data_IF_666861723343
#
_entry.id   IF_666861723343
#
_cell.length_a   1.000
_cell.length_b   1.000
_cell.length_c   1.000
_cell.angle_alpha   90.00
_cell.angle_beta   90.00
_cell.angle_gamma   90.00
#
_symmetry.space_group_name_H-M   'P 1'
#
loop_
_entity.id
_entity.type
_entity.pdbx_description
1 polymer ?
#
# COMPACT_ATOMS: atom_id res chain seq x y z
N UNK A 1 53.85 -30.95 -17.96
CA UNK A 1 53.32 -30.64 -16.62
C UNK A 1 53.10 -29.33 -16.15
N UNK A 2 51.86 -28.73 -17.06
CA UNK A 2 52.17 -27.66 -16.65
C UNK A 2 51.54 -27.28 -15.38
N UNK A 3 51.33 -25.88 -14.41
CA UNK A 3 51.63 -25.75 -13.11
C UNK A 3 50.15 -24.74 -13.05
N UNK A 4 49.57 -25.01 -12.11
CA UNK A 4 48.77 -23.79 -11.30
C UNK A 4 47.97 -23.09 -11.99
N UNK A 5 46.57 -23.62 -12.15
CA UNK A 5 45.35 -22.10 -11.77
C UNK A 5 44.77 -22.62 -10.53
N UNK A 6 45.24 -21.61 -9.90
CA UNK A 6 44.49 -21.02 -8.55
C UNK A 6 43.06 -20.65 -9.14
N UNK A 7 42.14 -20.96 -9.28
CA UNK A 7 41.23 -19.99 -9.83
C UNK A 7 40.24 -19.45 -8.19
N UNK A 8 40.82 -18.37 -7.71
CA UNK A 8 40.04 -17.88 -6.92
C UNK A 8 38.33 -17.97 -7.03
N UNK A 9 37.54 -18.73 -6.20
CA UNK A 9 36.37 -18.64 -6.30
C UNK A 9 36.05 -17.19 -5.60
N UNK A 10 35.58 -16.22 -6.44
CA UNK A 10 35.04 -15.16 -6.44
C UNK A 10 33.62 -15.89 -6.10
N UNK A 11 33.26 -15.78 -4.52
CA UNK A 11 32.27 -15.71 -3.64
C UNK A 11 32.30 -14.31 -2.74
N UNK A 12 32.30 -12.96 -3.79
CA UNK A 12 31.64 -11.63 -3.96
C UNK A 12 30.53 -11.95 -2.66
N UNK A 13 30.25 -12.04 -1.35
CA UNK A 13 29.20 -12.28 -0.33
C UNK A 13 28.74 -10.73 -0.26
N UNK A 14 27.15 -11.19 -1.51
CA UNK A 14 26.13 -9.72 -0.95
C UNK A 14 25.68 -9.51 0.33
N UNK A 15 26.39 -9.06 0.90
CA UNK A 15 26.15 -8.82 2.38
C UNK A 15 25.01 -9.00 2.32
N UNK A 16 24.03 -10.20 2.77
CA UNK A 16 22.20 -9.86 3.65
C UNK A 16 22.10 -10.05 4.51
N UNK A 17 21.24 -8.54 4.66
CA UNK A 17 21.00 -7.69 5.57
C UNK A 17 20.72 -8.88 7.11
N UNK A 18 21.14 -8.49 8.38
CA UNK A 18 21.47 -9.39 9.09
C UNK A 18 20.37 -9.82 9.75
N UNK A 19 19.78 -11.35 9.18
CA UNK A 19 18.67 -12.34 10.07
C UNK A 19 17.94 -11.27 10.99
N UNK A 20 18.67 -10.97 12.05
CA UNK A 20 18.14 -10.51 13.63
C UNK A 20 17.64 -9.35 13.18
N UNK A 21 17.76 -8.59 12.43
CA UNK A 21 17.26 -7.22 12.07
C UNK A 21 15.70 -7.21 11.56
N UNK A 22 15.85 -8.46 10.51
CA UNK A 22 14.22 -8.50 9.74
C UNK A 22 13.19 -9.18 10.75
N UNK A 23 13.80 -10.27 11.66
CA UNK A 23 13.23 -10.86 12.60
C UNK A 23 12.60 -9.63 13.73
N UNK A 24 13.42 -8.29 13.86
CA UNK A 24 13.28 -7.87 14.77
C UNK A 24 11.80 -6.75 14.42
N UNK A 25 12.20 -5.97 13.01
CA UNK A 25 11.05 -5.45 12.39
C UNK A 25 9.93 -6.24 12.11
N UNK A 26 10.01 -7.64 11.73
CA UNK A 26 9.21 -8.37 11.44
C UNK A 26 8.26 -8.72 12.90
N UNK A 27 8.43 -8.91 14.40
CA UNK A 27 7.96 -8.69 15.53
C UNK A 27 7.26 -7.36 15.49
N UNK A 28 7.47 -5.94 15.00
CA UNK A 28 7.17 -4.67 15.45
C UNK A 28 5.69 -4.64 14.38
N UNK A 29 6.10 -5.08 13.24
CA UNK A 29 5.07 -5.24 12.25
C UNK A 29 3.62 -6.43 13.14
N UNK A 30 3.96 -7.37 13.39
CA UNK A 30 3.16 -8.21 13.66
C UNK A 30 2.82 -7.41 15.50
N UNK A 31 2.93 -6.79 16.06
CA UNK A 31 2.62 -5.96 17.58
C UNK A 31 1.83 -4.83 16.79
N UNK A 32 2.08 -3.81 15.68
CA UNK A 32 1.26 -3.11 15.10
C UNK A 32 0.23 -3.35 14.33
N UNK A 33 0.07 -5.42 14.22
CA UNK A 33 -0.75 -5.54 13.18
C UNK A 33 -2.12 -6.14 14.96
N UNK A 34 -1.55 -7.02 15.81
CA UNK A 34 -2.50 -6.86 16.69
C UNK A 34 -3.05 -5.59 17.41
N UNK A 35 -2.22 -4.39 17.31
CA UNK A 35 -2.93 -3.08 17.37
C UNK A 35 -4.19 -2.71 16.53
N UNK A 36 -3.59 -2.52 15.17
CA UNK A 36 -4.97 -2.86 14.27
C UNK A 36 -6.19 -3.40 14.85
N UNK A 37 -6.10 -4.66 14.76
CA UNK A 37 -7.59 -5.76 15.34
C UNK A 37 -7.93 -4.97 16.77
N UNK A 38 -7.05 -4.87 17.40
CA UNK A 38 -7.37 -4.26 18.55
C UNK A 38 -8.44 -3.01 18.46
N UNK A 39 -7.63 -2.24 17.79
CA UNK A 39 -8.55 -1.17 17.20
C UNK A 39 -9.81 -1.05 17.09
N UNK A 40 -10.15 -1.79 15.95
CA UNK A 40 -11.28 -2.55 15.34
C UNK A 40 -12.41 -2.82 16.02
N UNK A 41 -12.07 -3.03 17.86
CA UNK A 41 -12.87 -3.48 18.60
C UNK A 41 -13.38 -1.92 19.79
N UNK A 42 -12.69 -1.18 19.34
CA UNK A 42 -12.73 0.31 19.99
C UNK A 42 -13.72 1.09 18.73
N UNK A 43 -14.64 2.07 19.36
CA UNK A 43 -15.18 3.09 18.68
C UNK A 43 -14.86 4.28 18.77
N UNK A 44 -13.92 4.73 18.13
CA UNK A 44 -13.54 6.46 18.38
C UNK A 44 -14.34 7.56 17.45
N UNK A 45 -15.46 6.91 16.88
CA UNK A 45 -16.58 7.64 15.79
C UNK A 45 -15.65 8.17 14.50
N UNK A 46 -15.84 9.64 14.44
CA UNK A 46 -15.12 9.82 13.27
C UNK A 46 -13.64 9.69 13.24
N UNK A 47 -12.98 9.80 14.18
CA UNK A 47 -11.42 9.33 14.45
C UNK A 47 -11.20 8.13 14.17
N UNK A 48 -11.76 7.10 14.05
CA UNK A 48 -11.50 5.83 13.80
C UNK A 48 -10.13 5.00 12.43
N UNK A 49 -11.13 6.06 10.87
CA UNK A 49 -10.55 6.26 10.17
C UNK A 49 -8.97 6.92 9.85
N UNK A 50 -8.64 7.56 11.05
CA UNK A 50 -7.52 8.56 10.83
C UNK A 50 -6.87 8.01 12.00
N UNK A 51 -6.90 6.88 12.84
CA UNK A 51 -5.89 6.45 13.64
C UNK A 51 -5.78 5.02 12.91
N UNK A 52 -6.54 4.41 12.08
CA UNK A 52 -6.30 2.97 11.55
C UNK A 52 -5.18 3.81 10.51
N UNK A 53 -5.64 4.92 9.65
CA UNK A 53 -5.13 5.40 8.68
C UNK A 53 -3.28 5.71 9.08
N UNK A 54 -3.30 6.23 9.85
CA UNK A 54 -1.89 6.46 10.99
C UNK A 54 -1.05 5.41 10.86
N UNK A 55 -1.37 4.26 11.85
CA UNK A 55 -1.29 2.93 12.12
C UNK A 55 -0.77 1.91 10.70
N UNK A 56 -1.67 2.21 9.71
CA UNK A 56 -1.27 1.77 8.17
C UNK A 56 0.04 2.16 7.78
N UNK A 57 0.36 3.64 7.26
CA UNK A 57 1.15 4.05 7.31
C UNK A 57 2.75 3.78 8.03
N UNK A 58 2.35 4.12 9.43
CA UNK A 58 3.71 3.37 9.93
C UNK A 58 3.99 2.18 9.59
N UNK A 59 3.31 1.16 9.30
CA UNK A 59 3.52 -0.28 8.89
C UNK A 59 4.09 -0.14 7.95
N UNK A 60 3.23 0.52 6.56
CA UNK A 60 4.28 0.43 5.26
C UNK A 60 5.37 1.48 5.01
N UNK A 61 5.57 2.20 6.33
CA UNK A 61 6.65 2.83 5.78
C UNK A 61 8.15 1.82 6.75
N UNK A 62 7.61 0.71 7.16
CA UNK A 62 8.45 0.28 8.16
C UNK A 62 9.00 -1.09 6.87
N UNK A 63 7.60 -1.49 6.22
CA UNK A 63 7.93 -2.66 5.17
C UNK A 63 9.13 -2.18 4.06
N UNK A 64 8.49 -0.59 3.59
CA UNK A 64 9.71 -0.17 2.63
C UNK A 64 10.74 0.27 3.20
N UNK A 65 11.34 0.56 4.30
CA UNK A 65 12.78 0.86 4.79
C UNK A 65 13.35 -0.24 4.76
N UNK A 66 12.77 -1.50 5.28
CA UNK A 66 13.26 -2.51 5.73
C UNK A 66 13.38 -3.72 4.84
N UNK A 67 12.23 -4.47 4.47
CA UNK A 67 12.21 -5.63 3.67
C UNK A 67 11.66 -5.14 2.24
N UNK A 68 11.73 -3.78 1.79
CA UNK A 68 12.10 -3.64 0.43
C UNK A 68 13.27 -2.63 0.27
N UNK A 69 14.39 -2.82 1.06
CA UNK A 69 15.90 -2.41 1.28
C UNK A 69 15.88 -0.95 1.05
N UNK A 70 14.72 -0.49 1.04
CA UNK A 70 14.97 1.59 0.16
C UNK A 70 15.89 2.06 1.12
N UNK A 71 16.21 1.44 2.40
CA UNK A 71 17.32 2.95 3.20
C UNK A 71 18.46 2.29 2.88
N UNK A 72 18.92 1.41 2.20
CA UNK A 72 20.42 0.63 1.44
C UNK A 72 20.26 0.74 0.06
N UNK A 73 19.24 1.11 -0.79
CA UNK A 73 19.33 1.32 -2.22
C UNK A 73 19.79 2.25 -2.35
N UNK A 74 19.72 2.44 -4.26
CA UNK A 74 19.92 3.68 -4.46
C UNK A 74 18.85 4.41 -4.58
N UNK A 75 19.36 6.22 -4.09
CA UNK A 75 18.31 7.29 -3.99
C UNK A 75 17.20 7.15 -4.92
N UNK A 76 17.52 6.45 -6.15
CA UNK A 76 16.84 7.21 -7.29
C UNK A 76 15.24 5.73 -6.63
N UNK A 77 15.43 4.96 -6.01
CA UNK A 77 14.47 3.68 -5.76
C UNK A 77 13.49 4.74 -5.04
N UNK A 78 13.89 5.55 -3.87
CA UNK A 78 13.11 6.17 -2.91
C UNK A 78 12.53 7.20 -4.18
N UNK A 79 12.84 7.91 -5.01
CA UNK A 79 12.33 8.77 -5.67
C UNK A 79 11.28 8.03 -6.41
N UNK A 80 11.01 7.30 -7.17
CA UNK A 80 10.69 6.53 -7.83
C UNK A 80 9.13 6.03 -6.72
N UNK A 81 9.69 5.49 -5.68
CA UNK A 81 8.69 5.05 -5.08
C UNK A 81 7.61 6.13 -4.49
N UNK A 82 8.27 7.41 -4.04
CA UNK A 82 7.62 8.16 -3.41
C UNK A 82 6.92 9.12 -4.81
N UNK A 83 7.10 8.93 -5.81
CA UNK A 83 6.35 9.38 -7.52
C UNK A 83 5.23 8.62 -7.61
N UNK A 84 5.55 6.94 -7.61
CA UNK A 84 4.72 6.56 -7.79
C UNK A 84 3.35 6.50 -6.95
N UNK A 85 3.41 6.84 -5.57
CA UNK A 85 2.51 7.32 -4.53
C UNK A 85 1.78 8.62 -4.96
N UNK A 86 2.69 10.00 -5.11
CA UNK A 86 2.04 10.68 -5.90
C UNK A 86 1.50 10.81 -7.08
N UNK A 87 1.96 9.69 -8.59
CA UNK A 87 0.60 9.46 -9.12
C UNK A 87 -0.21 9.05 -8.57
N UNK A 88 -0.56 7.90 -7.88
CA UNK A 88 -2.06 7.11 -7.18
C UNK A 88 -2.44 8.40 -6.64
N UNK A 89 -2.34 9.04 -5.32
CA UNK A 89 -2.68 10.30 -5.11
C UNK A 89 -3.43 11.20 -5.80
N UNK A 90 -2.61 11.23 -6.79
CA UNK A 90 -3.57 12.08 -8.10
C UNK A 90 -4.58 11.15 -8.98
N UNK A 91 -4.15 10.31 -9.19
CA UNK A 91 -5.09 9.05 -10.14
C UNK A 91 -6.60 9.32 -9.15
N UNK A 92 -6.33 8.79 -8.18
CA UNK A 92 -7.37 8.51 -6.64
C UNK A 92 -8.36 9.81 -6.29
N UNK A 93 -7.65 11.13 -6.23
CA UNK A 93 -8.33 12.48 -5.89
C UNK A 93 -9.30 12.92 -7.57
N UNK A 94 -8.86 12.44 -8.48
CA UNK A 94 -9.04 12.92 -9.50
C UNK A 94 -9.92 12.03 -10.15
N UNK A 95 -9.92 10.80 -9.80
CA UNK A 95 -11.18 9.78 -10.01
C UNK A 95 -12.58 10.14 -9.00
N UNK A 96 -12.23 10.08 -8.06
CA UNK A 96 -13.00 10.71 -7.01
C UNK A 96 -14.21 11.66 -6.82
N UNK A 97 -12.89 12.67 -7.61
CA UNK A 97 -14.17 13.87 -7.75
C UNK A 97 -14.76 13.70 -9.29
N UNK A 98 -14.03 13.55 -10.02
CA UNK A 98 -15.12 13.30 -11.37
C UNK A 98 -16.33 12.27 -10.94
N UNK A 99 -16.21 11.40 -9.82
CA UNK A 99 -17.24 10.44 -10.00
C UNK A 99 -18.51 11.04 -8.92
N UNK A 100 -18.11 11.58 -8.25
CA UNK A 100 -18.99 12.40 -6.95
C UNK A 100 -19.65 14.02 -8.28
N UNK A 101 -19.40 14.09 -9.39
CA UNK A 101 -19.63 15.56 -10.37
C UNK A 101 -20.67 14.66 -10.81
N UNK A 102 -20.53 13.42 -11.31
CA UNK A 102 -21.18 12.32 -12.45
C UNK A 102 -22.03 12.05 -12.04
N UNK A 103 -22.34 11.51 -10.59
CA UNK A 103 -23.26 10.72 -9.88
C UNK A 103 -24.51 10.99 -9.32
N UNK A 104 -24.99 12.02 -10.36
CA UNK A 104 -26.07 12.95 -9.83
C UNK A 104 -27.76 12.01 -10.23
N UNK A 105 -27.59 11.05 -10.87
CA UNK A 105 -28.89 10.40 -11.67
C UNK A 105 -28.42 9.31 -11.39
N UNK A 106 -28.96 8.13 -10.70
CA UNK A 106 -29.13 6.78 -10.63
C UNK A 106 -30.75 7.11 -10.49
N UNK A 107 -31.41 7.25 -11.61
CA UNK A 107 -33.01 7.09 -11.67
C UNK A 107 -32.74 5.78 -12.10
N UNK A 108 -33.24 4.59 -11.47
CA UNK A 108 -33.51 3.28 -12.16
C UNK A 108 -34.97 3.61 -13.36
N UNK A 109 -34.17 4.01 -14.82
CA UNK A 109 -35.03 4.03 -15.89
C UNK A 109 -35.78 2.76 -15.15
N UNK A 110 -37.26 2.40 -14.43
CA UNK A 110 -38.37 1.99 -14.36
C UNK A 110 -39.31 2.30 -15.29
N UNK A 111 -39.07 1.17 -17.00
CA UNK A 111 -39.43 0.87 -18.11
C UNK A 111 -41.19 1.16 -17.46
N UNK A 112 -41.99 0.54 -15.94
CA UNK A 112 -42.62 0.70 -15.96
C UNK A 112 -43.77 1.57 -15.41
N UNK A 113 -44.03 2.28 -16.48
CA UNK A 113 -44.89 3.22 -16.93
C UNK A 113 -45.76 2.70 -17.86
N UNK A 114 -46.95 2.05 -18.05
CA UNK A 114 -47.65 1.37 -19.11
C UNK A 114 -48.60 2.65 -19.31
N UNK A 115 -48.22 3.33 -20.64
CA UNK A 115 -48.52 4.14 -21.72
C UNK A 115 -50.45 4.02 -21.15
N UNK A 116 -51.41 4.12 -20.17
CA UNK A 116 -52.97 3.77 -20.38
C UNK A 116 -53.33 4.47 -21.49
N UNK A 117 -53.58 4.14 -22.36
CA UNK A 117 -53.97 4.35 -23.61
C UNK A 117 -54.79 5.24 -22.91
N UNK A 118 -55.48 6.91 -23.51
CA UNK A 118 -56.98 7.45 -23.22
C UNK A 118 -58.05 6.19 -24.09
N UNK A 119 -58.97 5.78 -23.08
CA UNK A 119 -60.04 4.92 -23.21
C UNK A 119 -60.93 6.64 -23.32
N UNK A 120 -61.78 6.70 -23.94
CA UNK A 120 -62.80 7.37 -24.24
C UNK A 120 -62.65 9.01 -25.09
#
# INVERSE_FOLDING_TARGET
MSAHGHGEEGHDFAHPMPVPMLLAVFAALTVLTIITVGQASFNFGGLDVLIVMVIATIKATLVGAFFMHLTHDKPFNIIVFVGSFVFVGLFVIFTLSDSQMTSKDFIPVDDAVPISAPAE
#
